data_IF_785933573326
#
_entry.id   IF_785933573326
#
_cell.length_a   1.000
_cell.length_b   1.000
_cell.length_c   1.000
_cell.angle_alpha   90.00
_cell.angle_beta   90.00
_cell.angle_gamma   90.00
#
_symmetry.space_group_name_H-M   'P 1'
#
loop_
_entity.id
_entity.type
_entity.pdbx_description
1 polymer ?
#
# COMPACT_ATOMS: atom_id res chain seq x y z
N UNK A 1 5.05 2.82 23.67
CA UNK A 1 4.12 1.44 23.51
C UNK A 1 3.60 -0.05 24.06
N UNK A 2 2.64 0.01 24.38
CA UNK A 2 2.13 -0.97 25.16
C UNK A 2 2.85 -2.41 24.60
N UNK A 3 3.37 -3.61 25.07
CA UNK A 3 3.99 -4.85 24.36
C UNK A 3 2.84 -5.40 24.04
N UNK A 4 2.50 -5.96 22.69
CA UNK A 4 1.34 -6.88 21.97
C UNK A 4 1.00 -8.33 23.42
N UNK A 5 -0.32 -8.22 23.58
CA UNK A 5 -0.42 -9.66 24.51
C UNK A 5 -0.54 -10.67 23.60
N UNK A 6 0.32 -11.91 24.24
CA UNK A 6 0.48 -13.00 23.67
C UNK A 6 -0.70 -13.82 23.51
N UNK A 7 -1.63 -14.52 22.64
CA UNK A 7 -2.71 -15.27 22.92
C UNK A 7 -1.82 -16.38 23.43
N UNK A 8 -2.79 -16.75 24.30
CA UNK A 8 -3.04 -18.52 25.13
C UNK A 8 -3.34 -19.31 23.90
N UNK A 9 -3.17 -20.26 24.28
CA UNK A 9 -2.96 -21.53 23.63
C UNK A 9 -4.38 -22.43 23.31
N UNK A 10 -5.16 -21.97 23.87
CA UNK A 10 -6.57 -21.79 23.13
C UNK A 10 -7.17 -20.81 22.52
N UNK A 11 -6.62 -19.96 22.37
CA UNK A 11 -7.04 -18.87 21.42
C UNK A 11 -6.36 -18.81 20.59
N UNK A 12 -4.74 -19.40 20.58
CA UNK A 12 -4.48 -19.27 19.25
C UNK A 12 -4.50 -20.66 18.14
N UNK A 13 -4.94 -22.13 18.95
CA UNK A 13 -5.82 -23.01 18.20
C UNK A 13 -7.28 -22.35 17.77
N UNK A 14 -7.74 -21.61 18.66
CA UNK A 14 -9.29 -21.07 18.17
C UNK A 14 -8.86 -20.20 16.45
N UNK A 15 -7.75 -19.28 16.44
CA UNK A 15 -7.15 -18.38 15.69
C UNK A 15 -7.13 -19.43 14.46
N UNK A 16 -6.42 -20.20 14.32
CA UNK A 16 -6.13 -21.18 13.42
C UNK A 16 -7.15 -21.94 12.93
N UNK A 17 -8.27 -22.68 13.91
CA UNK A 17 -9.38 -22.89 13.37
C UNK A 17 -10.56 -21.92 12.55
N UNK A 18 -10.29 -20.50 12.69
CA UNK A 18 -10.98 -19.37 12.20
C UNK A 18 -10.09 -19.14 10.70
N UNK A 19 -9.30 -19.56 10.46
CA UNK A 19 -7.95 -19.35 8.88
C UNK A 19 -8.05 -20.61 8.29
N UNK A 20 -8.34 -21.14 7.29
CA UNK A 20 -8.49 -21.86 6.48
C UNK A 20 -7.43 -22.36 5.88
N UNK A 21 -6.67 -23.52 6.20
CA UNK A 21 -5.41 -23.73 5.33
C UNK A 21 -4.09 -23.11 6.08
N UNK A 22 -4.20 -22.41 7.15
CA UNK A 22 -2.74 -21.82 8.32
C UNK A 22 -2.99 -23.28 9.19
N UNK A 23 -1.50 -23.41 9.08
CA UNK A 23 -0.96 -24.41 10.14
C UNK A 23 -0.83 -23.97 11.30
N UNK A 24 -0.59 -24.23 12.38
CA UNK A 24 -0.07 -23.65 14.28
C UNK A 24 1.24 -24.27 13.95
N UNK A 25 2.27 -24.09 14.40
CA UNK A 25 3.49 -24.58 14.93
C UNK A 25 3.21 -25.74 16.40
N UNK A 26 4.16 -26.81 16.31
CA UNK A 26 3.97 -27.52 17.56
C UNK A 26 4.36 -26.69 18.94
N UNK A 27 5.31 -26.01 18.91
CA UNK A 27 5.46 -25.06 19.83
C UNK A 27 4.43 -23.69 20.07
N UNK A 28 3.43 -24.02 19.50
CA UNK A 28 1.91 -22.58 19.82
C UNK A 28 2.37 -21.13 19.20
N UNK A 29 3.72 -21.08 18.75
CA UNK A 29 4.18 -19.83 18.54
C UNK A 29 3.77 -19.05 17.10
N UNK A 30 3.49 -19.81 16.60
CA UNK A 30 3.54 -19.13 15.20
C UNK A 30 2.77 -19.96 14.44
N UNK A 31 2.36 -19.37 13.34
CA UNK A 31 1.49 -19.94 12.16
C UNK A 31 1.77 -19.99 10.77
N UNK A 32 1.65 -20.49 9.89
CA UNK A 32 2.33 -20.85 8.47
C UNK A 32 1.16 -21.35 7.57
N UNK A 33 1.58 -20.45 6.52
CA UNK A 33 0.68 -20.90 5.14
C UNK A 33 1.55 -21.45 3.71
N UNK A 34 1.25 -22.16 2.72
CA UNK A 34 1.46 -22.18 1.73
C UNK A 34 0.51 -21.95 0.56
N UNK A 35 0.85 -20.85 0.00
CA UNK A 35 -0.03 -20.27 -1.15
C UNK A 35 0.78 -20.57 -2.05
N UNK A 36 -0.02 -21.30 -3.57
CA UNK A 36 0.24 -21.90 -4.54
C UNK A 36 -0.45 -20.41 -5.49
N UNK A 37 0.27 -20.30 -6.72
CA UNK A 37 0.59 -19.57 -7.86
C UNK A 37 0.43 -20.41 -9.14
N UNK A 38 0.03 -19.30 -10.34
CA UNK A 38 0.45 -20.26 -11.78
C UNK A 38 1.55 -19.76 -12.25
N UNK A 39 2.86 -19.28 -11.63
CA UNK A 39 4.18 -19.01 -12.05
C UNK A 39 4.78 -18.01 -11.14
N UNK A 40 6.23 -17.62 -11.69
CA UNK A 40 6.81 -17.28 -10.52
C UNK A 40 6.90 -15.46 -10.62
N UNK A 41 6.18 -14.82 -11.65
CA UNK A 41 5.42 -13.49 -11.82
C UNK A 41 4.57 -13.52 -10.55
N UNK A 42 3.36 -14.41 -10.62
CA UNK A 42 2.60 -14.28 -9.34
C UNK A 42 2.48 -14.52 -8.84
N UNK A 43 3.82 -14.93 -8.40
CA UNK A 43 4.32 -15.29 -7.05
C UNK A 43 4.60 -13.98 -6.34
N UNK A 44 5.84 -13.37 -7.30
CA UNK A 44 6.18 -11.82 -6.66
C UNK A 44 5.63 -11.06 -6.51
N UNK A 45 4.13 -10.88 -7.50
CA UNK A 45 3.17 -10.31 -7.72
C UNK A 45 2.52 -10.32 -6.02
N UNK A 46 2.38 -11.22 -5.48
CA UNK A 46 1.37 -11.63 -4.45
C UNK A 46 2.62 -11.08 -3.00
N UNK A 47 4.08 -11.81 -3.10
CA UNK A 47 4.79 -11.17 -2.31
C UNK A 47 5.15 -9.84 -2.23
N UNK A 48 5.18 -9.07 -3.31
CA UNK A 48 5.41 -7.65 -3.21
C UNK A 48 3.91 -6.80 -2.63
N UNK A 49 2.67 -7.16 -2.84
CA UNK A 49 1.30 -6.65 -1.87
C UNK A 49 1.37 -7.13 -0.62
N UNK A 50 1.89 -8.43 -0.51
CA UNK A 50 1.95 -8.90 0.68
C UNK A 50 2.91 -7.87 2.10
N UNK A 51 4.03 -7.48 1.21
CA UNK A 51 5.35 -6.58 1.70
C UNK A 51 4.60 -5.52 1.82
N UNK A 52 3.68 -4.79 1.33
CA UNK A 52 2.93 -3.14 1.39
C UNK A 52 1.76 -3.60 2.82
N UNK A 53 1.15 -4.88 2.59
CA UNK A 53 0.40 -4.54 4.02
C UNK A 53 1.47 -4.77 5.17
N UNK A 54 2.43 -5.30 5.18
CA UNK A 54 3.44 -6.17 6.33
C UNK A 54 4.10 -4.56 6.80
N UNK A 55 4.44 -3.97 5.86
CA UNK A 55 5.06 -2.36 5.97
C UNK A 55 3.88 -1.62 6.65
N UNK A 56 2.69 -1.55 6.45
CA UNK A 56 1.40 -1.25 7.21
C UNK A 56 1.22 -1.02 8.33
N UNK A 57 1.44 -2.40 8.62
CA UNK A 57 0.79 -3.22 9.78
C UNK A 57 2.14 -2.84 10.70
N UNK A 58 3.28 -2.60 10.55
CA UNK A 58 4.62 -2.92 10.98
C UNK A 58 4.61 -4.35 11.62
N UNK A 59 4.25 -5.64 10.67
CA UNK A 59 4.65 -6.76 11.47
C UNK A 59 4.91 -7.54 10.15
N UNK A 60 5.99 -8.34 10.13
CA UNK A 60 6.63 -8.51 9.07
C UNK A 60 6.78 -10.25 9.11
N UNK A 61 6.29 -10.92 7.96
CA UNK A 61 5.88 -12.48 7.98
C UNK A 61 7.83 -12.88 7.63
N UNK A 62 7.71 -14.28 8.32
CA UNK A 62 9.01 -14.52 7.67
C UNK A 62 8.74 -15.80 6.34
N UNK A 63 9.62 -15.41 5.10
CA UNK A 63 8.73 -15.90 3.70
C UNK A 63 9.81 -17.03 2.89
N UNK A 64 9.05 -18.50 2.89
CA UNK A 64 9.95 -18.86 1.86
C UNK A 64 9.68 -19.11 0.00
N UNK A 65 10.40 -18.68 -0.55
CA UNK A 65 9.47 -19.09 -1.76
C UNK A 65 10.15 -19.87 -3.37
N UNK A 66 9.54 -20.36 -3.78
CA UNK A 66 9.82 -21.11 -4.68
C UNK A 66 9.09 -20.48 -6.08
N UNK A 67 9.13 -21.39 -7.27
CA UNK A 67 8.71 -21.14 -8.40
C UNK A 67 7.43 -20.50 -8.91
N UNK A 68 6.44 -21.10 -8.05
CA UNK A 68 5.00 -21.23 -8.18
C UNK A 68 4.27 -20.86 -6.66
N UNK A 69 4.93 -20.80 -5.90
CA UNK A 69 4.50 -20.60 -4.27
C UNK A 69 5.62 -19.57 -3.73
N UNK A 70 4.50 -19.39 -2.55
CA UNK A 70 5.34 -18.39 -1.56
C UNK A 70 4.39 -19.01 0.30
N UNK A 71 5.46 -18.98 1.14
CA UNK A 71 5.27 -20.34 2.18
C UNK A 71 5.38 -18.86 3.41
N UNK A 72 4.11 -18.72 4.15
CA UNK A 72 4.13 -17.39 4.53
C UNK A 72 4.34 -18.00 6.33
N UNK A 73 5.24 -17.44 7.20
CA UNK A 73 4.95 -17.53 8.52
C UNK A 73 4.82 -16.36 9.43
N UNK A 74 3.82 -16.11 10.48
CA UNK A 74 3.97 -14.73 11.56
C UNK A 74 3.79 -15.08 12.57
N UNK A 75 4.51 -14.77 13.31
CA UNK A 75 4.96 -14.87 14.71
C UNK A 75 5.21 -13.36 15.40
N UNK A 76 4.88 -12.94 16.45
CA UNK A 76 5.34 -11.83 17.44
C UNK A 76 6.48 -12.08 18.26
N UNK A 77 7.49 -11.58 17.65
CA UNK A 77 9.23 -11.79 18.79
C UNK A 77 9.25 -11.40 19.91
N UNK A 78 8.67 -10.33 19.97
CA UNK A 78 8.47 -9.36 21.50
C UNK A 78 7.37 -9.91 21.95
N UNK A 79 6.64 -10.60 21.67
CA UNK A 79 5.60 -11.35 22.14
C UNK A 79 6.16 -12.93 23.09
N UNK A 80 6.95 -13.52 22.30
CA UNK A 80 7.64 -14.59 22.02
C UNK A 80 6.51 -15.79 21.80
N UNK A 81 5.13 -15.61 20.60
CA UNK A 81 4.65 -16.29 20.27
C UNK A 81 3.63 -15.59 19.73
N UNK A 82 2.40 -15.79 19.47
CA UNK A 82 1.08 -15.40 18.65
C UNK A 82 0.32 -13.91 19.36
N UNK A 83 0.10 -12.98 18.36
CA UNK A 83 -1.17 -12.26 19.10
C UNK A 83 -2.13 -11.92 18.14
N UNK A 84 -3.02 -11.23 18.45
CA UNK A 84 -3.86 -10.58 17.34
C UNK A 84 -3.22 -9.75 16.26
N UNK A 85 -2.05 -9.14 16.22
CA UNK A 85 -1.39 -8.44 14.66
C UNK A 85 -1.29 -10.21 13.96
N UNK A 86 -0.73 -11.38 14.27
CA UNK A 86 -0.20 -12.40 13.64
C UNK A 86 -1.78 -12.60 13.06
N UNK A 87 -3.26 -12.76 13.42
CA UNK A 87 -4.20 -12.73 13.12
C UNK A 87 -4.97 -11.97 12.07
N UNK A 88 -4.21 -10.76 11.86
CA UNK A 88 -4.75 -9.80 11.18
C UNK A 88 -4.15 -9.62 9.96
N UNK A 89 -2.45 -10.08 9.96
CA UNK A 89 -1.70 -10.11 9.09
C UNK A 89 -2.00 -11.51 8.29
N UNK A 90 -2.62 -12.59 8.79
CA UNK A 90 -2.90 -13.53 7.99
C UNK A 90 -4.15 -13.65 7.15
N UNK A 91 -5.15 -13.11 7.56
CA UNK A 91 -6.18 -12.93 7.26
C UNK A 91 -5.80 -11.76 5.75
N UNK A 92 -5.23 -11.00 6.32
CA UNK A 92 -4.62 -9.89 4.60
C UNK A 92 -4.22 -10.57 3.90
N UNK A 93 -3.10 -11.53 4.37
CA UNK A 93 -2.55 -12.46 3.50
C UNK A 93 -3.33 -13.45 2.57
N UNK A 94 -4.43 -13.74 3.16
CA UNK A 94 -5.14 -15.12 2.24
C UNK A 94 -6.32 -14.14 1.85
N UNK A 95 -6.91 -12.95 1.55
CA UNK A 95 -7.07 -12.28 1.04
C UNK A 95 -6.67 -11.64 -0.12
N UNK A 96 -5.80 -10.99 -0.13
CA UNK A 96 -4.18 -11.21 -1.52
C UNK A 96 -4.09 -12.58 -1.99
N UNK A 97 -4.43 -13.49 -1.79
CA UNK A 97 -4.04 -14.70 -2.65
C UNK A 97 -5.40 -14.86 -3.40
N UNK A 98 -6.83 -14.96 -2.42
CA UNK A 98 -7.82 -15.16 -3.11
C UNK A 98 -7.91 -13.84 -4.18
N UNK A 99 -7.77 -12.89 -4.09
CA UNK A 99 -7.69 -11.98 -4.81
C UNK A 99 -6.60 -11.97 -6.57
N UNK A 100 -5.33 -12.77 -6.34
CA UNK A 100 -4.58 -12.74 -7.18
C UNK A 100 -5.52 -14.55 -8.12
N UNK A 101 -5.81 -15.37 -7.44
CA UNK A 101 -6.49 -16.37 -7.88
C UNK A 101 -7.63 -16.36 -8.60
N UNK A 102 -8.39 -14.63 -8.90
CA UNK A 102 -9.86 -14.09 -9.48
C UNK A 102 -9.38 -14.04 -10.92
N UNK A 103 -10.36 -14.26 -11.88
CA UNK A 103 -9.59 -14.51 -13.21
C UNK A 103 -9.68 -12.77 -13.62
N UNK A 104 -8.42 -12.52 -14.46
CA UNK A 104 -8.34 -11.40 -14.51
C UNK A 104 -8.90 -10.94 -16.13
N UNK A 105 -9.15 -9.89 -15.53
CA UNK A 105 -10.22 -9.07 -17.04
C UNK A 105 -9.55 -7.46 -16.94
N UNK A 106 -10.18 -7.62 -18.32
CA UNK A 106 -9.89 -5.87 -18.71
C UNK A 106 -10.56 -4.85 -18.10
N UNK A 107 -10.46 -3.55 -17.38
CA UNK A 107 -11.78 -2.84 -16.98
C UNK A 107 -11.27 -2.15 -17.62
N UNK A 108 -12.32 -0.83 -18.06
CA UNK A 108 -12.54 0.19 -18.69
C UNK A 108 -13.36 1.19 -17.64
N UNK A 109 -12.88 1.68 -17.11
CA UNK A 109 -13.52 3.09 -16.42
C UNK A 109 -13.29 4.79 -17.46
N UNK A 110 -14.44 5.34 -17.15
CA UNK A 110 -14.41 6.77 -17.47
C UNK A 110 -14.34 7.87 -16.03
N UNK A 111 -13.91 8.74 -16.43
CA UNK A 111 -13.38 9.42 -14.84
C UNK A 111 -14.46 9.99 -14.56
N UNK A 112 -15.74 10.28 -15.53
CA UNK A 112 -16.68 10.89 -14.94
C UNK A 112 -17.71 10.17 -13.73
N UNK A 113 -17.24 8.46 -14.10
CA UNK A 113 -17.89 7.28 -13.47
C UNK A 113 -17.26 7.08 -12.09
N UNK A 114 -16.22 7.70 -12.10
CA UNK A 114 -15.36 7.24 -10.78
C UNK A 114 -15.54 8.31 -9.79
N UNK A 115 -15.85 7.44 -8.73
CA UNK A 115 -16.60 8.53 -7.33
C UNK A 115 -15.52 9.43 -7.35
N UNK A 116 -15.26 10.38 -6.82
CA UNK A 116 -14.31 11.41 -5.94
C UNK A 116 -14.54 11.86 -4.77
N UNK A 117 -13.45 11.89 -4.11
CA UNK A 117 -13.06 12.08 -2.66
C UNK A 117 -12.52 13.30 -2.65
N UNK A 118 -13.52 14.11 -1.61
CA UNK A 118 -12.84 15.38 -1.16
C UNK A 118 -12.00 15.10 0.19
N UNK A 119 -10.62 14.82 -0.37
CA UNK A 119 -9.72 14.80 1.22
C UNK A 119 -10.28 16.00 2.28
N UNK A 120 -9.84 17.49 1.71
CA UNK A 120 -9.81 18.56 2.70
C UNK A 120 -10.52 19.22 1.61
N UNK A 121 -10.78 21.08 1.80
CA UNK A 121 -11.53 21.73 1.24
C UNK A 121 -10.23 22.17 0.15
N UNK A 122 -9.48 21.78 -0.24
CA UNK A 122 -8.44 22.13 -1.10
C UNK A 122 -7.78 21.01 -2.18
N UNK A 123 -7.93 19.90 -1.57
CA UNK A 123 -7.91 18.62 -2.45
C UNK A 123 -8.97 18.10 -2.77
N UNK A 124 -9.49 17.28 -3.88
CA UNK A 124 -9.88 16.43 -4.38
C UNK A 124 -9.28 15.43 -5.35
N UNK A 125 -10.04 13.94 -5.07
CA UNK A 125 -9.07 12.91 -5.74
C UNK A 125 -10.19 11.93 -6.47
N UNK A 126 -10.06 11.51 -7.46
CA UNK A 126 -10.36 10.34 -8.52
C UNK A 126 -9.26 9.17 -8.11
N UNK A 127 -9.60 8.02 -8.25
CA UNK A 127 -8.74 6.75 -8.41
C UNK A 127 -9.14 5.53 -9.26
N UNK A 128 -8.53 4.86 -9.44
CA UNK A 128 -8.63 3.67 -10.18
C UNK A 128 -7.02 3.26 -9.94
N UNK A 129 -7.28 1.40 -10.08
CA UNK A 129 -6.25 0.87 -9.88
C UNK A 129 -6.27 -0.50 -11.12
N UNK A 130 -4.95 -1.05 -10.80
CA UNK A 130 -4.77 -2.58 -11.49
C UNK A 130 -4.25 -3.22 -10.33
N UNK A 131 -3.90 -4.32 -10.22
CA UNK A 131 -2.90 -5.55 -9.19
C UNK A 131 -1.87 -4.78 -9.26
N UNK A 132 -1.14 -3.48 -9.66
CA UNK A 132 0.26 -3.14 -9.28
C UNK A 132 0.87 -1.82 -9.83
N UNK A 133 -0.39 -1.24 -10.45
CA UNK A 133 -0.58 0.14 -10.37
C UNK A 133 -2.02 1.25 -10.02
N UNK A 134 -1.51 2.30 -9.26
CA UNK A 134 -3.03 3.09 -8.89
C UNK A 134 -2.91 4.15 -10.00
N UNK A 135 -3.46 5.08 -10.75
CA UNK A 135 -3.53 5.73 -11.18
C UNK A 135 -5.17 7.12 -10.53
N UNK A 136 -4.06 7.97 -10.23
CA UNK A 136 -5.29 8.97 -9.62
C UNK A 136 -4.94 10.28 -10.39
N UNK A 137 -6.52 10.68 -10.70
CA UNK A 137 -6.57 12.41 -11.09
C UNK A 137 -6.89 13.28 -9.88
N UNK A 138 -6.07 14.22 -10.02
CA UNK A 138 -6.13 14.84 -8.56
C UNK A 138 -6.59 16.67 -9.09
N UNK A 139 -7.08 17.30 -8.02
CA UNK A 139 -7.55 18.83 -8.30
C UNK A 139 -7.04 19.20 -7.18
N UNK A 140 -6.35 19.99 -7.17
CA UNK A 140 -6.09 21.08 -6.14
C UNK A 140 -6.00 22.80 -6.81
N UNK A 141 -7.12 23.23 -4.93
CA UNK A 141 -6.47 25.04 -4.99
C UNK A 141 -5.05 25.35 -4.75
N UNK A 142 -5.28 26.65 -5.67
CA UNK A 142 -3.85 27.24 -5.03
C UNK A 142 -3.18 27.67 -3.82
N UNK A 143 -2.00 27.44 -3.80
CA UNK A 143 -1.53 27.58 -2.02
C UNK A 143 -1.39 26.72 -1.39
N UNK A 144 -2.32 25.70 -1.71
CA UNK A 144 -2.72 24.25 -1.10
C UNK A 144 -0.68 23.47 -0.83
N UNK A 145 -0.35 22.80 0.22
CA UNK A 145 0.73 22.24 0.17
C UNK A 145 0.89 20.85 0.75
N UNK A 146 0.83 20.20 -0.12
CA UNK A 146 1.66 18.70 0.58
C UNK A 146 2.46 18.65 1.05
N UNK A 147 2.35 18.58 2.55
CA UNK A 147 3.42 18.50 3.58
C UNK A 147 4.59 17.17 2.68
N UNK A 148 6.07 17.69 3.28
CA UNK A 148 6.84 16.45 3.11
C UNK A 148 7.05 15.51 3.80
N UNK A 149 7.06 14.61 3.06
CA UNK A 149 6.86 12.94 2.79
C UNK A 149 7.24 12.19 2.27
N UNK A 150 7.47 10.88 2.15
CA UNK A 150 8.24 9.61 1.54
C UNK A 150 6.80 8.19 1.73
N UNK A 151 7.30 7.97 0.34
CA UNK A 151 6.44 6.57 0.12
C UNK A 151 7.38 5.81 -0.64
N UNK A 152 7.05 4.29 0.04
CA UNK A 152 8.02 3.05 -1.44
C UNK A 152 7.85 3.16 -2.42
N UNK A 153 5.98 3.78 -2.70
CA UNK A 153 5.97 3.85 -4.42
C UNK A 153 6.40 4.64 -4.87
N UNK A 154 6.99 4.14 -6.46
CA UNK A 154 7.67 5.25 -7.34
C UNK A 154 6.41 5.99 -7.72
N UNK A 155 6.05 7.45 -7.88
CA UNK A 155 5.40 8.24 -8.31
C UNK A 155 6.00 8.95 -10.06
N UNK A 156 4.63 8.70 -10.67
CA UNK A 156 5.16 9.37 -12.08
C UNK A 156 3.66 10.78 -12.05
N UNK A 157 4.33 11.80 -11.91
CA UNK A 157 3.21 12.99 -11.90
C UNK A 157 3.57 13.46 -13.75
N UNK A 158 2.22 13.92 -13.78
CA UNK A 158 1.48 14.28 -15.18
C UNK A 158 0.81 15.61 -14.82
N UNK A 159 1.23 16.52 -14.79
CA UNK A 159 0.85 18.21 -14.70
C UNK A 159 -0.12 18.86 -16.11
N UNK A 160 -1.61 18.78 -15.89
CA UNK A 160 -2.50 18.63 -16.77
C UNK A 160 -2.87 20.41 -16.61
N UNK A 161 -2.44 21.39 -15.74
CA UNK A 161 -2.82 22.41 -15.35
C UNK A 161 -2.67 23.24 -14.40
N UNK A 162 -2.11 24.22 -14.08
CA UNK A 162 -1.64 24.76 -13.39
C UNK A 162 0.00 24.83 -13.14
N UNK A 163 0.83 24.67 -12.29
CA UNK A 163 1.89 24.59 -12.16
C UNK A 163 2.27 23.95 -10.50
N UNK A 164 2.73 23.11 -10.49
CA UNK A 164 3.45 21.85 -8.99
C UNK A 164 4.73 22.58 -8.69
N UNK A 165 5.30 23.44 -7.82
CA UNK A 165 6.78 23.30 -6.89
C UNK A 165 6.99 22.35 -6.34
N UNK A 166 7.95 21.26 -6.93
CA UNK A 166 8.26 19.94 -6.17
C UNK A 166 9.68 20.68 -5.24
N UNK A 167 9.51 20.38 -4.27
CA UNK A 167 10.84 20.18 -3.12
C UNK A 167 11.33 18.66 -3.05
N UNK A 168 12.45 18.10 -3.12
CA UNK A 168 12.65 17.05 -3.01
C UNK A 168 13.98 17.15 -2.41
N UNK A 169 14.06 15.77 -1.91
CA UNK A 169 15.36 15.53 -0.02
C UNK A 169 14.57 15.76 1.16
N UNK A 170 15.54 15.76 2.34
CA UNK A 170 14.76 15.94 3.07
C UNK A 170 15.21 17.65 3.76
N UNK A 171 16.08 17.98 2.91
CA UNK A 171 16.74 19.18 3.31
C UNK A 171 15.90 19.88 2.46
N UNK A 172 15.36 19.46 0.64
CA UNK A 172 14.70 20.20 0.05
C UNK A 172 15.00 21.38 -0.75
N UNK A 173 16.84 20.59 -0.76
CA UNK A 173 17.63 21.08 -1.65
C UNK A 173 17.34 21.13 -3.14
N UNK A 174 16.51 20.57 -3.68
CA UNK A 174 16.43 20.52 -5.24
C UNK A 174 14.45 20.68 -5.50
N UNK A 175 15.05 22.21 -5.89
CA UNK A 175 13.79 22.82 -6.48
C UNK A 175 13.27 22.58 -8.19
N UNK A 176 11.92 21.54 -8.09
CA UNK A 176 11.91 21.69 -9.72
C UNK A 176 10.37 22.14 -9.56
N UNK A 177 9.67 23.22 -10.67
CA UNK A 177 8.81 23.44 -10.71
C UNK A 177 8.13 22.57 -12.22
N UNK A 178 7.04 22.26 -12.33
CA UNK A 178 6.31 21.17 -13.39
C UNK A 178 5.23 21.77 -13.73
N UNK A 179 5.20 22.42 -15.34
CA UNK A 179 4.33 22.96 -15.83
C UNK A 179 3.66 22.54 -16.90
N UNK A 180 1.83 22.28 -17.16
CA UNK A 180 1.51 21.78 -17.85
C UNK A 180 2.30 21.30 -19.07
N UNK A 181 1.84 19.84 -19.01
CA UNK A 181 2.61 18.97 -20.30
C UNK A 181 3.96 18.55 -19.97
N UNK A 182 4.49 18.68 -19.03
CA UNK A 182 5.71 18.03 -18.10
C UNK A 182 5.15 16.69 -17.53
N UNK A 183 6.02 16.56 -17.17
CA UNK A 183 6.36 14.78 -16.23
C UNK A 183 7.38 14.95 -15.44
N UNK A 184 7.29 14.63 -13.86
CA UNK A 184 8.18 14.26 -13.28
C UNK A 184 7.86 13.01 -12.55
N UNK A 185 8.92 12.17 -12.52
CA UNK A 185 9.31 10.93 -11.69
C UNK A 185 9.83 10.97 -10.11
N UNK A 186 9.54 10.37 -9.32
CA UNK A 186 9.82 10.79 -7.89
C UNK A 186 10.33 9.62 -7.82
N UNK A 187 11.34 8.70 -7.43
CA UNK A 187 11.38 7.34 -7.14
C UNK A 187 11.03 7.13 -6.12
N UNK A 188 11.19 5.73 -5.48
CA UNK A 188 10.86 5.00 -3.89
C UNK A 188 11.76 5.45 -2.98
N UNK A 189 10.68 6.41 -1.74
CA UNK A 189 11.14 6.94 -0.77
C UNK A 189 11.98 8.33 -0.81
N UNK A 190 12.32 8.68 -1.85
CA UNK A 190 12.43 10.23 -2.02
C UNK A 190 11.46 10.73 -1.79
N UNK A 191 12.27 11.98 -0.11
CA UNK A 191 11.37 12.90 0.27
C UNK A 191 10.98 14.15 -0.56
N UNK A 192 9.67 13.95 -0.69
CA UNK A 192 9.03 15.19 -1.28
C UNK A 192 8.08 16.08 -0.54
N UNK A 193 8.18 17.26 -1.11
CA UNK A 193 6.78 18.47 -0.69
C UNK A 193 6.45 19.01 -1.86
N UNK A 194 4.94 19.12 -2.24
CA UNK A 194 4.40 19.86 -3.30
C UNK A 194 3.73 21.18 -3.12
N UNK A 195 3.76 22.03 -3.39
CA UNK A 195 3.32 23.38 -3.73
C UNK A 195 2.55 23.69 -5.00
N UNK A 196 1.14 23.78 -4.60
CA UNK A 196 0.19 24.80 -5.82
C UNK A 196 -0.18 25.76 -6.42
N UNK A 197 1.04 26.25 -7.27
CA UNK A 197 0.92 27.70 -7.57
C UNK A 197 -0.23 27.65 -8.86
N UNK A 198 -1.51 28.40 -8.21
CA UNK A 198 -2.75 28.38 -8.83
C UNK A 198 -3.14 27.17 -8.69
N UNK A 199 -4.96 27.15 -9.12
CA UNK A 199 -5.29 25.84 -9.08
C UNK A 199 -4.41 24.91 -9.87
N UNK A 200 -4.39 23.48 -9.61
CA UNK A 200 -3.91 22.59 -10.53
C UNK A 200 -4.51 21.01 -10.70
N UNK A 201 -4.69 21.04 -11.92
CA UNK A 201 -5.20 19.93 -12.31
C UNK A 201 -3.91 18.41 -12.46
N UNK A 202 -3.56 17.77 -12.32
CA UNK A 202 -2.57 16.41 -12.33
C UNK A 202 -3.34 15.36 -12.35
N UNK A 203 -2.32 14.33 -13.14
CA UNK A 203 -2.52 12.59 -12.78
C UNK A 203 -1.54 12.22 -12.43
N UNK A 204 -1.42 11.45 -11.28
CA UNK A 204 -0.18 10.52 -11.09
C UNK A 204 -0.56 9.40 -11.19
N UNK A 205 0.41 8.51 -11.15
CA UNK A 205 0.49 6.70 -11.41
C UNK A 205 1.57 6.55 -10.14
N UNK A 206 1.19 5.44 -9.32
CA UNK A 206 1.83 5.02 -8.07
C UNK A 206 2.12 3.50 -8.57
N UNK A 207 3.44 2.95 -8.34
CA UNK A 207 4.03 1.50 -8.50
C UNK A 207 4.95 1.65 -7.32
N UNK A 208 4.61 0.15 -6.58
CA UNK A 208 3.52 -0.52 -6.27
C UNK A 208 2.47 0.68 -5.99
N UNK A 209 1.07 -0.38 -5.58
CA UNK A 209 -0.36 -0.03 -5.13
C UNK A 209 -0.14 1.00 -3.82
N UNK A 210 -0.39 2.45 -3.76
CA UNK A 210 -0.98 2.94 -2.56
C UNK A 210 -1.84 2.24 -1.47
N UNK A 211 -1.31 1.70 -0.67
CA UNK A 211 -2.35 1.10 0.11
C UNK A 211 -2.85 1.34 0.98
N UNK A 212 -1.96 2.92 1.64
CA UNK A 212 -2.27 4.07 2.75
C UNK A 212 -3.68 4.49 1.81
N UNK A 213 -3.73 4.98 0.74
CA UNK A 213 -4.89 5.08 0.31
C UNK A 213 -6.30 4.69 0.18
N UNK A 214 -5.98 3.39 -0.54
CA UNK A 214 -6.80 2.24 -0.42
C UNK A 214 -7.38 1.81 0.66
N UNK A 215 -6.62 1.66 1.70
CA UNK A 215 -7.14 1.61 3.02
C UNK A 215 -7.56 3.13 3.89
N UNK A 216 -8.02 3.98 3.45
CA UNK A 216 -7.87 5.86 4.18
C UNK A 216 -7.04 5.69 5.20
N UNK A 217 -6.48 5.36 5.39
CA UNK A 217 -4.85 5.90 6.24
C UNK A 217 -4.07 7.14 5.64
N UNK A 218 -4.32 7.29 4.85
CA UNK A 218 -3.32 8.86 4.63
C UNK A 218 -4.01 10.13 5.14
N UNK A 219 -3.68 9.92 6.55
CA UNK A 219 -4.70 11.02 7.12
C UNK A 219 -3.39 12.42 6.83
N UNK A 220 -2.04 12.37 6.43
CA UNK A 220 -1.72 13.53 6.16
C UNK A 220 -2.12 14.36 4.99
N UNK A 221 -2.82 13.96 4.19
CA UNK A 221 -3.37 14.61 3.38
C UNK A 221 -5.10 14.85 3.40
N UNK A 222 -5.49 14.59 4.50
CA UNK A 222 -6.96 15.10 5.21
C UNK A 222 -6.94 16.02 6.34
N UNK A 223 -5.86 16.63 6.40
CA UNK A 223 -5.72 17.82 7.70
C UNK A 223 -5.42 19.14 6.74
#
# INVERSE_FOLDING_TARGET
>A
MTRPTRLDAAAAQALVTSLPGWALAADGKSISRRFRFADFEATMSYVNRLAGVANAQDHHPDLKLGYNYCEVLFTTHDADGLTELDATCARAAQQLADAAAAPRQARKYAWTDVPAEQLNPSMRRRMVHGDRVLVADMQFKGGFVVPLHHHVNEQVTLVKSGVIRFRLGADRSQVIDVHPGEVLIIPSNVPHEAEMIGDVEEMDVFTPLREDWLSGTDDYLRR
#
